data_IF_512659856324
#
_entry.id   IF_512659856324
#
_cell.length_a   1.000
_cell.length_b   1.000
_cell.length_c   1.000
_cell.angle_alpha   90.00
_cell.angle_beta   90.00
_cell.angle_gamma   90.00
#
_symmetry.space_group_name_H-M   'P 1'
#
loop_
_entity.id
_entity.type
_entity.pdbx_description
1 polymer ?
#
# COMPACT_ATOMS: atom_id res chain seq x y z
N UNK A 1 -1.16 4.97 8.82
CA UNK A 1 -2.40 4.64 8.25
C UNK A 1 -2.56 3.03 7.82
N UNK A 2 -3.97 2.81 8.69
CA UNK A 2 -3.99 0.92 8.27
C UNK A 2 -4.54 1.12 7.11
N UNK A 3 -4.05 -0.23 6.44
CA UNK A 3 -4.40 -0.13 4.92
C UNK A 3 -4.32 -1.07 4.21
N UNK A 4 -5.36 -1.89 3.52
CA UNK A 4 -5.20 -3.40 3.44
C UNK A 4 -4.79 -3.44 2.05
N UNK A 5 -3.52 -3.99 1.67
CA UNK A 5 -3.00 -3.98 -0.04
C UNK A 5 -4.14 -4.90 -0.87
N UNK A 6 -4.23 -4.36 -1.72
CA UNK A 6 -5.27 -5.00 -2.88
C UNK A 6 -4.27 -5.51 -4.18
N UNK A 7 -3.12 -5.74 -4.02
CA UNK A 7 -2.45 -6.30 -5.29
C UNK A 7 -1.31 -6.63 -4.19
N UNK A 8 -0.88 -7.99 -4.54
CA UNK A 8 0.84 -8.55 -4.24
C UNK A 8 1.82 -7.80 -4.91
N UNK A 9 2.92 -7.19 -4.01
CA UNK A 9 3.92 -6.92 -4.84
C UNK A 9 5.64 -6.91 -4.41
N UNK A 10 6.72 -6.88 -5.09
CA UNK A 10 7.80 -7.16 -4.75
C UNK A 10 8.88 -5.85 -3.98
N UNK A 11 9.55 -6.05 -3.65
CA UNK A 11 10.31 -4.97 -2.52
C UNK A 11 10.41 -3.93 -3.70
N UNK A 12 10.07 -2.80 -3.44
CA UNK A 12 10.14 -1.37 -4.22
C UNK A 12 9.35 -1.47 -5.52
N UNK A 13 8.50 -2.44 -5.47
CA UNK A 13 7.16 -2.55 -6.30
C UNK A 13 5.98 -1.44 -5.88
N UNK A 14 5.34 -0.89 -7.11
CA UNK A 14 4.39 -0.17 -6.62
C UNK A 14 3.04 -0.55 -6.41
N UNK A 15 2.25 -1.11 -5.68
CA UNK A 15 0.79 -1.12 -5.20
C UNK A 15 -0.11 -0.81 -4.86
N UNK A 16 -1.41 -0.91 -5.33
CA UNK A 16 -2.26 -0.20 -4.90
C UNK A 16 -2.66 -0.87 -3.35
N UNK A 17 -3.09 -0.10 -2.38
CA UNK A 17 -3.58 -0.03 -0.99
C UNK A 17 -4.62 0.79 -0.73
N UNK A 18 -6.20 0.04 -0.31
CA UNK A 18 -6.85 0.50 0.17
C UNK A 18 -7.06 1.22 1.87
N UNK A 19 -7.05 2.17 1.69
CA UNK A 19 -7.13 2.84 3.01
C UNK A 19 -8.13 2.68 3.82
N UNK A 20 -8.27 1.95 4.56
CA UNK A 20 -9.47 1.44 5.76
C UNK A 20 -10.11 2.69 6.48
N UNK A 21 -9.05 4.13 6.69
CA UNK A 21 -10.31 5.24 6.92
C UNK A 21 -10.84 5.80 6.24
N UNK A 22 -10.51 5.76 4.90
CA UNK A 22 -10.85 6.47 4.21
C UNK A 22 -11.78 6.40 2.79
N UNK A 23 -11.86 4.70 2.85
CA UNK A 23 -12.03 4.19 1.69
C UNK A 23 -11.26 4.22 0.13
N UNK A 24 -10.37 5.18 -0.01
CA UNK A 24 -10.24 5.61 -1.30
C UNK A 24 -8.50 4.51 -1.21
N UNK A 25 -8.69 3.99 -2.69
CA UNK A 25 -7.28 3.54 -3.07
C UNK A 25 -6.37 4.16 -3.63
N UNK A 26 -5.37 4.28 -2.51
CA UNK A 26 -3.58 4.75 -2.82
C UNK A 26 -2.66 4.22 -3.24
N UNK A 27 -2.04 4.58 -4.25
CA UNK A 27 -0.55 3.90 -4.35
C UNK A 27 0.47 3.97 -3.35
N UNK A 28 0.98 2.76 -3.15
CA UNK A 28 2.02 2.59 -1.73
C UNK A 28 3.40 2.02 -2.57
N UNK A 29 4.33 2.22 -2.00
CA UNK A 29 5.76 1.22 -2.89
C UNK A 29 5.37 0.63 -1.78
N UNK A 30 6.57 -0.69 -1.88
CA UNK A 30 6.21 -2.19 -1.20
C UNK A 30 7.88 -2.23 -0.34
N UNK A 31 7.62 -1.76 1.00
CA UNK A 31 9.52 -1.84 1.43
C UNK A 31 10.00 -2.89 2.49
N UNK A 32 8.62 -3.92 2.49
CA UNK A 32 8.78 -5.17 3.23
C UNK A 32 7.66 -5.94 3.55
N UNK A 33 7.82 -7.06 3.88
CA UNK A 33 6.75 -7.75 4.35
C UNK A 33 6.05 -7.25 4.86
N UNK A 34 4.54 -7.19 4.47
CA UNK A 34 3.59 -6.14 5.07
C UNK A 34 3.68 -5.08 5.52
N UNK A 35 4.06 -4.11 4.70
CA UNK A 35 5.18 -2.60 5.10
C UNK A 35 4.95 -2.06 3.90
N UNK A 36 4.11 -0.65 3.93
CA UNK A 36 3.85 0.21 2.55
C UNK A 36 4.22 1.62 2.70
N UNK A 37 5.00 1.82 2.20
CA UNK A 37 5.08 3.73 2.32
C UNK A 37 4.37 3.79 1.52
N UNK A 38 3.57 5.51 1.65
CA UNK A 38 3.03 5.81 0.80
C UNK A 38 3.77 7.06 0.70
N UNK A 39 4.14 7.81 -0.81
CA UNK A 39 4.59 9.07 -0.99
C UNK A 39 3.46 9.86 -1.05
N UNK A 40 3.22 10.48 0.22
CA UNK A 40 1.77 11.58 0.11
C UNK A 40 2.43 13.20 -0.17
#
# INVERSE_FOLDING_TARGET
MPGEAMSDGGFNEQIRVKNLNSQRVIKANVTGPGQVEVAM
#
